data_IF_571401048630
#
_entry.id   IF_571401048630
#
_cell.length_a   1.000
_cell.length_b   1.000
_cell.length_c   1.000
_cell.angle_alpha   90.00
_cell.angle_beta   90.00
_cell.angle_gamma   90.00
#
_symmetry.space_group_name_H-M   'P 1'
#
loop_
_entity.id
_entity.type
_entity.pdbx_description
1 polymer ?
#
# COMPACT_ATOMS: atom_id res chain seq x y z
N UNK A 1 -58.85 4.90 -41.23
CA UNK A 1 -58.87 6.01 -39.82
C UNK A 1 -57.62 5.05 -39.05
N UNK A 2 -56.79 5.98 -38.85
CA UNK A 2 -55.57 5.57 -37.95
C UNK A 2 -55.89 6.13 -36.84
N UNK A 3 -55.12 6.03 -35.67
CA UNK A 3 -54.37 7.22 -34.67
C UNK A 3 -53.28 6.06 -33.87
N UNK A 4 -52.23 6.49 -33.84
CA UNK A 4 -50.98 6.86 -32.67
C UNK A 4 -50.86 6.12 -31.81
N UNK A 5 -49.80 5.36 -31.42
CA UNK A 5 -49.28 5.85 -30.07
C UNK A 5 -47.69 5.27 -29.75
N UNK A 6 -46.81 5.56 -29.96
CA UNK A 6 -45.03 5.91 -29.28
C UNK A 6 -43.96 4.70 -30.04
N UNK A 7 -43.21 5.84 -30.51
CA UNK A 7 -42.04 5.31 -30.55
C UNK A 7 -41.33 5.08 -29.22
N UNK A 8 -40.76 4.40 -29.37
CA UNK A 8 -39.73 3.54 -28.29
C UNK A 8 -38.09 3.00 -29.01
N UNK A 9 -37.26 3.98 -29.15
CA UNK A 9 -35.92 3.86 -29.22
C UNK A 9 -35.30 2.67 -28.33
N UNK A 10 -34.57 1.70 -29.02
CA UNK A 10 -34.27 0.67 -28.19
C UNK A 10 -32.55 1.85 -28.19
N UNK A 11 -32.17 2.41 -26.79
CA UNK A 11 -31.08 2.77 -26.34
C UNK A 11 -30.10 1.60 -26.36
N UNK A 12 -29.11 2.29 -27.67
CA UNK A 12 -27.49 1.44 -27.65
C UNK A 12 -27.51 0.36 -26.67
N UNK A 13 -27.17 -1.00 -26.95
CA UNK A 13 -26.49 -1.89 -26.44
C UNK A 13 -25.56 -1.45 -25.14
N UNK A 14 -25.76 -1.24 -24.07
CA UNK A 14 -24.70 -0.81 -22.90
C UNK A 14 -24.33 -2.50 -22.88
N UNK A 15 -22.80 -2.53 -23.26
CA UNK A 15 -21.74 -3.50 -23.27
C UNK A 15 -21.81 -3.46 -21.71
N UNK A 16 -22.46 -4.46 -20.72
CA UNK A 16 -22.31 -4.54 -19.76
C UNK A 16 -20.57 -4.56 -19.03
N UNK A 17 -20.34 -3.93 -18.22
CA UNK A 17 -19.05 -3.54 -18.06
C UNK A 17 -18.98 -4.77 -17.11
N UNK A 18 -18.41 -6.05 -17.21
CA UNK A 18 -18.07 -6.86 -16.61
C UNK A 18 -17.00 -6.06 -15.51
N UNK A 19 -17.26 -6.00 -14.84
CA UNK A 19 -15.71 -5.76 -13.34
C UNK A 19 -14.58 -6.63 -13.74
N UNK A 20 -13.47 -5.86 -14.77
CA UNK A 20 -12.45 -7.01 -14.73
C UNK A 20 -11.65 -6.89 -13.30
N UNK A 21 -12.23 -8.15 -12.86
CA UNK A 21 -11.34 -8.97 -11.40
C UNK A 21 -9.56 -8.40 -12.03
N UNK A 22 -9.36 -7.69 -11.53
CA UNK A 22 -7.79 -7.33 -11.45
C UNK A 22 -7.29 -8.31 -10.54
N UNK A 23 -6.83 -9.22 -10.61
CA UNK A 23 -6.20 -10.15 -10.22
C UNK A 23 -5.11 -10.09 -8.97
N UNK A 24 -5.88 -9.96 -7.54
CA UNK A 24 -4.85 -9.56 -6.54
C UNK A 24 -4.07 -10.16 -6.67
N UNK A 25 -2.40 -9.90 -6.56
CA UNK A 25 -1.06 -10.32 -6.83
C UNK A 25 -0.73 -9.78 -5.32
N UNK A 26 -0.22 -10.85 -4.25
CA UNK A 26 0.20 -10.38 -3.17
C UNK A 26 1.46 -9.67 -3.25
N UNK A 27 1.45 -8.55 -2.21
CA UNK A 27 2.90 -8.09 -1.67
C UNK A 27 3.98 -9.38 -2.06
N UNK A 28 5.59 -8.79 -2.80
CA UNK A 28 6.77 -9.18 -2.69
C UNK A 28 7.60 -8.94 -1.77
N UNK A 29 8.13 -9.67 -0.59
CA UNK A 29 8.96 -9.20 0.05
C UNK A 29 10.58 -9.82 -0.04
N UNK A 30 11.26 -8.61 -0.27
CA UNK A 30 12.62 -8.68 -0.89
C UNK A 30 14.09 -8.81 0.37
N UNK A 31 13.30 -7.89 1.56
CA UNK A 31 14.28 -8.05 2.34
C UNK A 31 13.75 -7.53 4.17
N UNK A 32 13.92 -7.99 5.17
CA UNK A 32 13.64 -8.30 6.37
C UNK A 32 14.39 -8.67 7.48
N UNK A 33 14.18 -7.80 8.67
CA UNK A 33 15.46 -7.90 9.64
C UNK A 33 14.24 -7.98 10.66
N UNK A 34 12.60 -8.28 10.76
CA UNK A 34 11.37 -8.49 11.06
C UNK A 34 11.38 -10.07 11.11
N UNK A 35 10.99 -10.22 12.97
CA UNK A 35 10.52 -11.37 13.40
C UNK A 35 9.22 -11.98 12.05
N UNK A 36 9.45 -13.65 11.72
CA UNK A 36 8.49 -13.89 10.59
C UNK A 36 7.30 -13.93 11.38
N UNK A 37 6.40 -13.72 12.42
CA UNK A 37 5.44 -13.36 13.15
C UNK A 37 4.74 -12.45 12.46
N UNK A 38 5.41 -10.88 12.98
CA UNK A 38 5.44 -9.98 12.54
C UNK A 38 5.26 -9.24 10.92
N UNK A 39 6.66 -10.34 10.14
CA UNK A 39 6.35 -10.62 8.68
C UNK A 39 5.15 -10.37 8.06
N UNK A 40 4.50 -12.12 8.30
CA UNK A 40 3.45 -12.31 7.91
C UNK A 40 2.68 -10.92 8.15
N UNK A 41 2.17 -10.77 9.63
CA UNK A 41 0.82 -9.98 10.09
C UNK A 41 1.39 -8.45 8.98
N UNK A 42 2.72 -8.08 8.89
CA UNK A 42 2.88 -6.60 8.02
C UNK A 42 2.09 -6.52 6.43
N UNK A 43 2.42 -8.07 6.39
CA UNK A 43 2.61 -8.12 4.65
C UNK A 43 0.80 -8.18 4.45
N UNK A 44 0.29 -8.76 5.34
CA UNK A 44 -1.38 -8.87 5.22
C UNK A 44 -1.39 -7.28 5.33
N UNK A 45 -1.45 -6.77 6.26
CA UNK A 45 -1.55 -5.12 6.72
C UNK A 45 -1.10 -4.60 5.18
N UNK A 46 -0.32 -4.51 4.40
CA UNK A 46 0.09 -4.35 2.98
C UNK A 46 -0.75 -4.56 2.32
N UNK A 47 -0.89 -6.09 2.04
CA UNK A 47 -2.52 -6.09 0.87
C UNK A 47 -3.38 -5.46 1.21
N UNK A 48 -3.91 -5.41 2.48
CA UNK A 48 -5.32 -4.52 2.54
C UNK A 48 -5.13 -3.64 2.73
N UNK A 49 -4.28 -2.64 3.24
CA UNK A 49 -4.07 -0.85 2.53
C UNK A 49 -3.76 -0.46 1.20
N UNK A 50 -2.94 -1.87 0.48
CA UNK A 50 -2.96 -1.50 -1.21
C UNK A 50 -4.30 -1.56 -1.69
N UNK A 51 -4.89 -2.42 -1.35
CA UNK A 51 -6.06 -3.21 -2.49
C UNK A 51 -7.15 -2.42 -1.85
N UNK A 52 -7.47 -1.73 -0.28
CA UNK A 52 -8.86 -1.31 -0.12
C UNK A 52 -8.49 0.52 -0.69
N UNK A 53 -7.29 1.32 -0.37
CA UNK A 53 -7.18 2.83 -0.92
C UNK A 53 -7.64 2.65 -2.60
N UNK A 54 -7.75 1.23 -3.12
CA UNK A 54 -7.74 2.11 -5.03
C UNK A 54 -9.06 2.36 -5.64
N UNK A 55 -9.49 3.25 -4.80
CA UNK A 55 -10.86 3.93 -5.23
C UNK A 55 -10.96 5.62 -4.60
N UNK A 56 -10.14 6.26 -3.49
CA UNK A 56 -9.95 7.10 -3.11
C UNK A 56 -8.62 7.82 -2.87
N UNK A 57 -8.07 7.77 -4.16
CA UNK A 57 -6.43 8.69 -4.76
C UNK A 57 -5.79 9.33 -3.56
N UNK A 58 -5.71 9.13 -1.99
CA UNK A 58 -5.11 9.68 -1.38
C UNK A 58 -4.47 8.60 -0.11
N UNK A 59 -3.51 8.21 0.09
CA UNK A 59 -3.20 7.64 1.51
C UNK A 59 -3.33 5.91 1.73
N UNK A 60 -3.01 4.74 1.02
CA UNK A 60 -2.66 3.38 1.25
C UNK A 60 -1.25 3.43 2.28
N UNK A 61 -0.35 4.19 1.91
CA UNK A 61 0.82 4.29 2.94
C UNK A 61 0.45 4.76 4.18
N UNK A 62 -0.67 6.09 4.40
CA UNK A 62 -1.17 6.79 5.60
C UNK A 62 -2.02 5.22 6.15
N UNK A 63 -2.83 5.11 5.67
CA UNK A 63 -3.89 3.59 6.08
C UNK A 63 -2.82 2.11 6.33
N UNK A 64 -1.93 2.15 6.07
CA UNK A 64 -0.62 1.10 6.01
C UNK A 64 -0.11 1.87 7.49
N UNK A 65 0.94 2.92 7.68
CA UNK A 65 1.07 3.38 8.67
C UNK A 65 0.08 3.15 10.58
N UNK A 66 -1.01 4.00 9.93
CA UNK A 66 -1.90 3.96 11.09
C UNK A 66 -2.25 2.37 11.29
N UNK A 67 -2.62 1.09 10.47
CA UNK A 67 -2.73 0.30 10.59
C UNK A 67 -1.71 -0.74 12.00
N UNK A 68 -0.28 0.01 11.20
CA UNK A 68 0.91 -0.91 11.58
C UNK A 68 1.14 0.06 13.39
N UNK A 69 1.06 1.08 13.59
CA UNK A 69 1.12 2.12 14.55
C UNK A 69 -0.19 1.43 15.67
N UNK A 70 -1.29 0.91 15.27
CA UNK A 70 -2.66 0.18 15.55
C UNK A 70 -1.89 -0.79 16.53
N UNK A 71 -1.34 -1.65 15.45
CA UNK A 71 -0.83 -3.32 15.90
C UNK A 71 0.49 -3.36 16.53
N UNK A 72 1.14 -2.44 16.26
CA UNK A 72 3.03 -2.68 17.00
C UNK A 72 2.92 -1.45 17.81
N UNK A 73 2.54 -0.45 17.78
CA UNK A 73 3.01 1.27 18.46
C UNK A 73 3.77 1.95 17.57
N UNK A 74 4.45 2.75 18.59
CA UNK A 74 5.68 3.69 18.08
C UNK A 74 4.87 4.56 16.44
N UNK A 75 6.04 4.97 16.62
CA UNK A 75 5.81 5.81 14.77
C UNK A 75 6.40 4.81 14.20
N UNK A 76 5.47 4.82 12.97
CA UNK A 76 6.47 4.24 11.73
C UNK A 76 6.20 5.03 10.48
N UNK A 77 7.55 4.42 9.65
CA UNK A 77 7.68 5.38 8.33
C UNK A 77 7.71 4.15 6.97
N UNK A 78 7.29 4.91 5.93
CA UNK A 78 7.20 4.02 4.45
C UNK A 78 8.18 5.27 3.68
N UNK A 79 9.29 4.78 3.05
CA UNK A 79 9.84 5.41 2.12
C UNK A 79 9.57 4.65 0.44
N UNK A 80 9.86 5.16 -0.78
CA UNK A 80 10.34 4.83 -1.66
C UNK A 80 12.11 4.38 -1.97
N UNK A 81 12.29 2.86 -2.44
CA UNK A 81 13.43 2.67 -2.69
C UNK A 81 13.78 2.35 -4.20
N UNK A 82 15.50 2.20 -4.23
CA UNK A 82 15.47 1.85 -5.76
C UNK A 82 15.93 0.14 -5.76
N UNK A 83 16.66 0.05 -4.69
CA UNK A 83 17.09 -1.40 -4.28
C UNK A 83 16.54 -2.16 -3.75
N UNK A 84 16.33 -3.39 -3.86
CA UNK A 84 15.46 -4.26 -3.11
C UNK A 84 16.23 -4.84 -1.71
N UNK A 85 17.46 -4.17 -1.70
CA UNK A 85 17.86 -4.71 -0.29
C UNK A 85 17.67 -3.74 0.93
N UNK A 86 17.96 -4.03 2.11
CA UNK A 86 17.62 -3.37 3.17
C UNK A 86 18.25 -1.68 3.17
N UNK A 87 18.18 -0.68 3.19
CA UNK A 87 18.40 0.50 3.37
C UNK A 87 19.03 0.36 4.72
N UNK A 88 20.56 1.44 4.62
CA UNK A 88 21.17 1.85 5.92
C UNK A 88 20.40 3.26 6.57
N UNK A 89 19.34 3.08 7.29
CA UNK A 89 18.64 3.95 8.08
C UNK A 89 18.78 4.41 9.79
N UNK A 90 19.78 5.39 9.79
CA UNK A 90 19.98 5.44 10.57
C UNK A 90 18.98 5.80 11.84
N UNK A 91 17.69 5.87 11.76
CA UNK A 91 16.41 6.55 12.30
C UNK A 91 16.15 5.69 12.49
N UNK A 92 15.90 4.27 11.91
CA UNK A 92 15.35 2.99 12.11
C UNK A 92 15.72 2.53 13.14
N UNK A 93 14.92 1.81 14.26
CA UNK A 93 15.33 0.62 15.12
C UNK A 93 15.47 -0.35 15.08
N UNK A 94 16.50 -1.12 15.81
CA UNK A 94 16.82 -2.78 15.05
C UNK A 94 15.82 -3.07 15.23
N UNK A 95 16.11 -4.01 13.61
CA UNK A 95 15.21 -5.41 13.23
C UNK A 95 13.71 -4.91 13.37
N UNK A 96 13.40 -3.56 12.92
CA UNK A 96 12.26 -3.16 12.70
C UNK A 96 12.06 -2.96 11.05
N UNK A 97 13.46 -3.27 9.91
CA UNK A 97 13.17 -2.93 8.94
C UNK A 97 12.03 -4.22 7.64
N UNK A 98 11.76 -3.44 6.42
CA UNK A 98 11.45 -4.32 5.73
C UNK A 98 11.16 -3.84 4.14
N UNK A 99 11.99 -4.61 3.35
CA UNK A 99 11.68 -4.00 2.05
C UNK A 99 11.00 -4.99 1.36
N UNK A 100 9.71 -4.08 0.73
CA UNK A 100 8.73 -4.88 -0.27
C UNK A 100 8.14 -4.24 -1.14
N UNK A 101 7.31 -4.99 -2.26
CA UNK A 101 6.73 -4.35 -3.17
C UNK A 101 5.51 -4.57 -3.32
N UNK A 102 4.13 -3.69 -3.21
CA UNK A 102 3.06 -3.78 -2.90
C UNK A 102 2.75 -4.41 -4.73
N UNK A 103 3.22 -3.75 -5.94
CA UNK A 103 2.28 -3.98 -7.12
C UNK A 103 3.66 -4.95 -7.51
N UNK A 104 3.61 -6.38 -7.69
CA UNK A 104 4.22 -7.01 -8.52
C UNK A 104 5.84 -6.79 -8.80
N UNK A 105 6.53 -5.87 -8.00
CA UNK A 105 8.01 -5.55 -8.14
C UNK A 105 8.12 -4.37 -9.14
N UNK A 106 7.21 -3.40 -9.21
CA UNK A 106 7.58 -2.72 -10.30
C UNK A 106 7.87 -1.37 -9.05
N UNK A 107 7.16 -0.40 -8.06
CA UNK A 107 7.75 -0.24 -6.75
C UNK A 107 8.15 -0.81 -5.89
N UNK A 108 9.76 -0.39 -5.22
CA UNK A 108 9.85 -1.37 -3.99
C UNK A 108 9.51 0.15 -2.80
N UNK A 109 9.12 -0.34 -1.48
CA UNK A 109 9.25 0.19 -0.52
C UNK A 109 9.91 -0.19 0.81
N UNK A 110 10.89 0.63 1.79
CA UNK A 110 11.24 0.14 2.39
C UNK A 110 10.30 0.89 4.17
N UNK A 111 9.51 -0.35 4.37
CA UNK A 111 9.10 0.63 6.02
C UNK A 111 10.14 -0.33 7.26
N UNK A 112 9.68 1.09 7.90
CA UNK A 112 10.63 0.71 9.35
C UNK A 112 9.78 1.74 10.36
N UNK A 113 10.11 0.66 11.72
CA UNK A 113 9.55 1.99 13.00
C UNK A 113 11.32 2.83 13.16
N UNK A 114 10.22 3.91 13.37
CA UNK A 114 11.40 5.39 14.05
C UNK A 114 11.64 5.22 15.32
N UNK A 115 13.51 5.02 15.29
CA UNK A 115 13.49 5.80 16.89
C UNK A 115 12.90 6.79 17.50
N UNK A 116 11.89 7.13 18.04
CA UNK A 116 10.97 8.07 19.06
C UNK A 116 12.02 9.04 18.92
N UNK A 117 12.45 10.50 18.26
CA UNK A 117 13.39 11.39 18.94
C UNK A 117 11.90 12.14 19.39
N UNK A 118 12.01 12.66 19.81
CA UNK A 118 11.54 14.36 20.29
C UNK A 118 11.55 15.71 19.88
N UNK A 119 12.45 15.51 18.49
CA UNK A 119 12.52 16.64 18.14
C UNK A 119 11.96 16.48 16.73
N UNK A 120 10.95 17.64 16.31
CA UNK A 120 10.45 18.12 15.14
C UNK A 120 11.24 18.70 14.39
N UNK A 121 11.65 18.25 13.31
CA UNK A 121 12.34 18.20 12.24
C UNK A 121 12.21 17.03 10.81
N UNK A 122 11.60 16.98 9.75
CA UNK A 122 11.41 16.15 8.65
C UNK A 122 12.10 15.67 8.41
N UNK A 123 12.49 13.87 8.71
CA UNK A 123 13.16 13.21 7.97
C UNK A 123 13.22 12.56 6.55
N UNK A 124 13.00 13.78 5.87
CA UNK A 124 12.83 13.50 4.44
C UNK A 124 14.04 12.62 3.72
N UNK A 125 14.85 12.71 4.37
CA UNK A 125 16.28 11.48 3.61
C UNK A 125 17.09 11.40 5.04
N UNK A 126 16.81 9.95 5.22
CA UNK A 126 17.88 9.43 5.80
C UNK A 126 18.54 8.09 5.79
N UNK A 127 18.33 7.65 4.05
CA UNK A 127 18.96 6.57 3.68
C UNK A 127 20.00 7.12 3.01
N UNK A 128 21.32 6.77 3.43
CA UNK A 128 22.76 7.18 2.93
C UNK A 128 23.30 5.70 2.37
#
# INVERSE_FOLDING_TARGET
MLPNLATGATPAGVVPITPIAVARRPPIVYASELLPSSESIITDLIDKAYYQCNATGIGWQHQLLMSMEKEFGGVWQVNEVDSPQLPVCKSAMANSRMVFSPNNGKQKYCIYQAKQNRSRGHCRFCCF
#
